data_IF_192995529252
#
_entry.id   IF_192995529252
#
_cell.length_a   1.000
_cell.length_b   1.000
_cell.length_c   1.000
_cell.angle_alpha   90.00
_cell.angle_beta   90.00
_cell.angle_gamma   90.00
#
_symmetry.space_group_name_H-M   'P 1'
#
loop_
_entity.id
_entity.type
_entity.pdbx_description
1 polymer ?
#
# COMPACT_ATOMS: atom_id res chain seq x y z
N UNK A 1 -14.86 13.25 23.02
CA UNK A 1 -15.11 13.78 24.11
C UNK A 1 -16.24 13.82 24.44
N UNK A 2 -16.77 14.84 23.83
CA UNK A 2 -18.45 15.38 24.04
C UNK A 2 -19.12 14.26 24.13
N UNK A 3 -19.33 13.26 22.95
CA UNK A 3 -20.38 12.51 22.85
C UNK A 3 -19.58 10.99 23.58
N UNK A 4 -18.47 10.78 23.83
CA UNK A 4 -18.47 9.16 24.68
C UNK A 4 -18.97 9.97 26.35
N UNK A 5 -18.97 11.22 26.90
CA UNK A 5 -19.32 11.78 27.78
C UNK A 5 -20.90 11.30 28.35
N UNK A 6 -21.67 11.62 27.12
CA UNK A 6 -23.17 11.59 27.13
C UNK A 6 -23.40 10.34 27.21
N UNK A 7 -23.22 9.33 26.50
CA UNK A 7 -22.88 7.92 26.40
C UNK A 7 -22.88 7.17 28.03
N UNK A 8 -21.19 7.84 28.52
CA UNK A 8 -21.16 7.31 29.61
C UNK A 8 -22.39 7.79 30.57
N UNK A 9 -22.35 9.72 30.64
CA UNK A 9 -23.71 9.57 31.78
C UNK A 9 -24.72 9.09 31.16
N UNK A 10 -25.30 8.84 30.29
CA UNK A 10 -26.53 7.68 30.07
C UNK A 10 -26.62 6.81 31.15
N UNK A 11 -25.62 6.02 30.81
CA UNK A 11 -25.56 4.77 31.60
C UNK A 11 -25.13 4.86 33.10
N UNK A 12 -24.86 5.72 33.63
CA UNK A 12 -24.52 6.46 34.71
C UNK A 12 -26.14 6.49 35.39
N UNK A 13 -26.74 6.79 34.64
CA UNK A 13 -28.65 7.29 34.91
C UNK A 13 -29.46 6.18 34.90
N UNK A 14 -28.93 5.17 34.31
CA UNK A 14 -29.64 3.90 33.90
C UNK A 14 -29.35 2.83 35.34
N UNK A 15 -27.75 3.41 35.38
CA UNK A 15 -27.12 2.19 36.87
C UNK A 15 -27.77 2.72 37.90
N UNK A 16 -27.92 4.08 37.87
CA UNK A 16 -28.55 4.91 39.61
C UNK A 16 -30.15 4.40 39.51
N UNK A 17 -30.87 4.58 37.90
CA UNK A 17 -32.44 4.01 38.02
C UNK A 17 -32.71 2.89 38.88
N UNK A 18 -31.28 1.79 38.06
CA UNK A 18 -31.72 0.22 39.08
C UNK A 18 -32.23 0.19 40.34
N UNK A 19 -31.08 1.27 41.08
CA UNK A 19 -30.13 1.23 42.36
C UNK A 19 -31.97 1.79 43.29
N UNK A 20 -33.00 2.64 42.47
CA UNK A 20 -33.36 3.24 43.46
C UNK A 20 -34.80 2.46 43.75
N UNK A 21 -35.32 2.45 44.72
CA UNK A 21 -36.76 1.71 45.32
C UNK A 21 -37.88 2.54 44.86
N UNK A 22 -37.83 3.52 45.31
CA UNK A 22 -38.82 4.42 44.59
C UNK A 22 -39.44 4.58 43.46
N UNK A 23 -40.76 3.81 43.12
CA UNK A 23 -41.06 4.17 41.69
C UNK A 23 -40.96 5.14 40.53
N UNK A 24 -41.87 6.22 41.46
CA UNK A 24 -42.01 7.26 40.58
C UNK A 24 -39.83 7.83 40.16
N UNK A 25 -39.48 7.90 41.28
CA UNK A 25 -37.66 8.36 40.91
C UNK A 25 -37.13 7.38 40.23
N UNK A 26 -37.48 5.95 40.23
CA UNK A 26 -36.72 5.13 39.20
C UNK A 26 -37.30 5.59 37.67
N UNK A 27 -38.66 5.92 37.43
CA UNK A 27 -38.81 6.01 36.47
C UNK A 27 -38.47 7.48 36.02
N UNK A 28 -38.27 8.22 36.53
CA UNK A 28 -37.45 9.97 36.15
C UNK A 28 -35.99 9.82 35.40
N UNK A 29 -35.30 8.69 36.69
CA UNK A 29 -33.51 8.79 35.98
C UNK A 29 -33.67 7.59 34.77
N UNK A 30 -34.37 6.80 34.73
CA UNK A 30 -34.75 5.97 33.18
C UNK A 30 -34.97 6.61 32.03
N UNK A 31 -36.37 7.43 31.92
CA UNK A 31 -36.35 8.07 30.65
C UNK A 31 -35.17 9.30 30.75
N UNK A 32 -34.31 9.72 31.58
CA UNK A 32 -33.33 10.49 31.74
C UNK A 32 -32.12 9.57 31.06
N UNK A 33 -31.92 8.83 31.70
CA UNK A 33 -31.05 8.06 31.22
C UNK A 33 -31.08 7.55 29.62
N UNK A 34 -32.08 7.09 29.57
CA UNK A 34 -32.36 6.63 27.91
C UNK A 34 -32.17 7.59 26.91
N UNK A 35 -32.93 8.68 27.42
CA UNK A 35 -33.02 10.23 26.09
C UNK A 35 -31.16 10.96 26.10
N UNK A 36 -30.28 10.40 27.14
CA UNK A 36 -29.24 10.55 26.77
C UNK A 36 -28.56 9.62 26.14
N UNK A 37 -28.91 8.60 26.36
CA UNK A 37 -27.62 7.14 25.53
C UNK A 37 -28.23 7.46 24.25
N UNK A 38 -29.90 7.40 23.99
CA UNK A 38 -30.00 7.68 22.26
C UNK A 38 -29.35 8.88 21.70
N UNK A 39 -29.56 9.87 22.18
CA UNK A 39 -28.55 11.17 21.76
C UNK A 39 -27.26 10.96 21.27
N UNK A 40 -26.59 10.12 22.69
CA UNK A 40 -25.23 10.10 22.71
C UNK A 40 -25.00 9.04 21.25
N UNK A 41 -25.88 8.14 21.13
CA UNK A 41 -25.42 6.90 20.15
C UNK A 41 -26.09 7.39 18.99
N UNK A 42 -27.08 8.20 18.25
CA UNK A 42 -27.21 8.73 16.96
C UNK A 42 -26.17 9.51 17.00
N UNK A 43 -25.40 10.90 17.54
CA UNK A 43 -24.25 11.54 17.41
C UNK A 43 -23.13 10.31 17.10
N UNK A 44 -22.59 9.85 17.57
CA UNK A 44 -21.47 8.56 17.55
C UNK A 44 -21.52 8.30 16.24
N UNK A 45 -22.90 7.70 15.82
CA UNK A 45 -22.99 6.82 14.69
C UNK A 45 -23.20 7.79 13.21
N UNK A 46 -23.87 9.11 13.49
CA UNK A 46 -23.93 10.15 12.40
C UNK A 46 -22.08 10.46 12.35
N UNK A 47 -21.74 10.88 13.39
CA UNK A 47 -20.28 11.10 13.21
C UNK A 47 -19.45 10.00 12.82
N UNK A 48 -19.29 9.09 12.83
CA UNK A 48 -18.67 7.61 12.44
C UNK A 48 -18.87 7.54 10.49
N UNK A 49 -20.25 7.96 10.22
CA UNK A 49 -20.99 7.53 8.62
C UNK A 49 -19.98 8.97 8.18
N UNK A 50 -20.21 10.06 9.01
CA UNK A 50 -19.76 11.25 8.29
C UNK A 50 -18.08 11.31 8.09
N UNK A 51 -17.73 10.72 8.92
CA UNK A 51 -15.86 10.49 8.72
C UNK A 51 -15.56 9.25 7.41
N UNK A 52 -16.56 8.20 7.74
CA UNK A 52 -16.40 7.28 6.88
C UNK A 52 -16.64 7.68 5.07
N UNK A 53 -17.37 8.78 5.02
CA UNK A 53 -17.93 9.23 4.08
C UNK A 53 -16.66 10.66 3.42
N UNK A 54 -16.16 11.15 4.19
CA UNK A 54 -15.14 12.05 4.10
C UNK A 54 -14.09 11.15 3.76
N UNK A 55 -13.69 10.37 4.30
CA UNK A 55 -12.51 9.37 3.64
C UNK A 55 -12.38 8.57 2.63
N UNK A 56 -14.40 7.94 2.29
CA UNK A 56 -14.19 7.86 0.88
C UNK A 56 -14.22 8.53 -0.25
N UNK A 57 -14.48 10.25 0.05
CA UNK A 57 -14.48 11.07 -1.28
C UNK A 57 -12.98 11.58 -1.32
N UNK A 58 -12.24 11.71 0.14
CA UNK A 58 -10.72 12.19 0.12
C UNK A 58 -10.28 10.49 -0.58
N UNK A 59 -10.47 9.85 -0.50
CA UNK A 59 -9.77 8.31 -1.41
C UNK A 59 -9.99 8.45 -2.54
N UNK A 60 -11.32 8.37 -3.47
CA UNK A 60 -11.81 8.64 -4.89
C UNK A 60 -11.34 10.53 -5.09
N UNK A 61 -11.35 11.35 -4.76
CA UNK A 61 -10.28 12.61 -4.59
C UNK A 61 -8.74 12.12 -5.13
N UNK A 62 -8.45 11.29 -4.37
CA UNK A 62 -6.76 10.93 -4.66
C UNK A 62 -6.14 9.80 -6.06
N UNK A 63 -7.41 9.13 -5.51
CA UNK A 63 -7.34 8.44 -6.87
C UNK A 63 -7.67 9.00 -8.57
N UNK A 64 -8.74 9.89 -8.11
CA UNK A 64 -8.91 10.69 -9.04
C UNK A 64 -7.64 11.93 -10.14
N UNK A 65 -6.92 12.16 -8.80
CA UNK A 65 -5.76 12.94 -9.02
C UNK A 65 -4.35 12.32 -9.47
N UNK A 66 -4.45 11.22 -9.06
CA UNK A 66 -3.23 9.93 -9.47
C UNK A 66 -3.97 9.57 -11.13
N UNK A 67 -5.01 9.13 -11.26
CA UNK A 67 -5.16 9.14 -12.93
C UNK A 67 -4.99 10.25 -13.74
N UNK A 68 -5.37 11.31 -13.34
CA UNK A 68 -4.94 12.16 -14.23
C UNK A 68 -3.77 12.37 -14.28
N UNK A 69 -2.60 12.31 -13.83
CA UNK A 69 -1.47 11.63 -14.63
C UNK A 69 -1.11 11.41 -15.58
N UNK A 70 0.01 11.56 -16.82
CA UNK A 70 -0.53 11.56 -18.23
C UNK A 70 0.55 10.03 -18.11
N UNK A 71 0.27 9.12 -18.61
CA UNK A 71 0.58 7.77 -18.49
C UNK A 71 -0.22 7.13 -19.87
N UNK A 72 0.47 6.01 -20.18
CA UNK A 72 0.37 4.63 -20.84
C UNK A 72 -0.36 3.64 -19.97
N UNK A 73 0.25 3.46 -19.15
CA UNK A 73 -0.62 2.28 -18.28
C UNK A 73 -0.26 2.33 -16.55
N UNK A 74 -0.91 2.18 -15.99
CA UNK A 74 -1.40 2.60 -14.45
C UNK A 74 -1.50 1.54 -13.62
N UNK A 75 -0.93 1.65 -12.08
CA UNK A 75 -1.53 0.91 -11.31
C UNK A 75 -1.42 1.84 -9.95
N UNK A 76 -2.25 1.64 -9.49
CA UNK A 76 -2.61 2.19 -7.73
C UNK A 76 -2.58 1.70 -6.60
N UNK A 77 -2.28 2.07 -5.67
CA UNK A 77 -2.26 1.32 -4.38
C UNK A 77 -3.90 1.07 -3.86
N UNK A 78 -4.09 0.06 -2.96
CA UNK A 78 -5.14 0.14 -2.30
C UNK A 78 -5.81 0.98 -1.51
N UNK A 79 -4.66 1.91 -1.13
CA UNK A 79 -4.75 2.41 -0.16
C UNK A 79 -5.59 3.85 -0.72
N UNK A 80 -5.14 4.32 -2.55
CA UNK A 80 -4.86 5.38 -3.21
C UNK A 80 -3.74 6.60 -3.10
N UNK A 81 -2.99 5.95 -2.20
CA UNK A 81 -1.58 6.66 -1.71
C UNK A 81 -0.54 6.74 -2.75
N UNK A 82 -0.49 5.72 -3.13
CA UNK A 82 0.71 5.32 -4.25
C UNK A 82 0.21 4.91 -5.81
N UNK A 83 1.08 5.46 -6.78
CA UNK A 83 0.56 4.83 -7.80
C UNK A 83 2.69 4.59 -8.92
N UNK A 84 2.00 3.19 -9.66
CA UNK A 84 3.36 3.05 -10.73
C UNK A 84 2.94 3.73 -11.50
N UNK A 85 3.03 4.80 -12.71
CA UNK A 85 2.78 4.82 -14.08
C UNK A 85 4.10 4.55 -14.96
N UNK A 86 3.79 3.91 -16.32
CA UNK A 86 4.68 3.74 -17.45
C UNK A 86 3.62 4.63 -18.48
N UNK A 87 4.73 5.80 -19.00
CA UNK A 87 4.45 6.51 -20.43
C UNK A 87 5.89 6.14 -21.26
N UNK A 88 5.06 5.51 -22.06
CA UNK A 88 5.57 4.80 -23.74
C UNK A 88 6.30 6.16 -24.43
N UNK A 89 5.67 7.00 -24.61
CA UNK A 89 5.73 7.89 -25.74
C UNK A 89 7.06 8.39 -25.11
N UNK A 90 6.95 8.91 -23.95
CA UNK A 90 8.32 9.74 -22.76
C UNK A 90 9.56 8.79 -22.70
N UNK A 91 8.90 7.55 -22.81
CA UNK A 91 10.07 6.65 -22.23
C UNK A 91 10.59 6.82 -20.52
N UNK A 92 9.14 7.13 -19.60
CA UNK A 92 9.47 7.30 -18.10
C UNK A 92 8.90 6.56 -17.33
N UNK A 93 9.54 5.80 -16.50
CA UNK A 93 8.62 5.56 -15.70
C UNK A 93 8.43 6.42 -14.06
N UNK A 94 7.11 6.69 -13.51
CA UNK A 94 6.80 7.86 -12.37
C UNK A 94 6.07 6.69 -11.31
N UNK A 95 7.30 7.31 -10.44
CA UNK A 95 5.92 6.74 -8.88
C UNK A 95 5.80 7.96 -8.19
N UNK A 96 4.49 8.00 -8.18
CA UNK A 96 3.75 8.80 -7.51
C UNK A 96 3.34 8.33 -6.23
N UNK A 97 3.94 9.43 -5.29
CA UNK A 97 3.60 8.86 -3.85
C UNK A 97 3.33 10.19 -2.60
N UNK A 98 2.03 10.22 -2.15
CA UNK A 98 1.41 10.75 -0.90
C UNK A 98 1.52 10.17 0.56
N UNK A 99 1.74 10.94 1.66
CA UNK A 99 1.99 10.59 2.77
C UNK A 99 0.68 10.39 3.34
N UNK A 100 -0.32 10.97 2.86
CA UNK A 100 -2.20 10.97 3.18
C UNK A 100 -2.84 11.54 2.34
N UNK A 101 -4.17 11.46 2.49
CA UNK A 101 -5.04 11.86 0.99
C UNK A 101 -5.29 13.15 1.41
N UNK A 102 -4.34 14.20 2.38
CA UNK A 102 -4.97 16.06 2.27
C UNK A 102 -3.40 16.22 1.78
N UNK A 103 -2.10 15.29 1.92
CA UNK A 103 -1.02 15.97 0.74
C UNK A 103 -0.72 16.07 -0.16
N UNK A 104 0.06 16.86 -0.69
CA UNK A 104 0.30 16.93 -2.16
C UNK A 104 1.14 15.47 -2.95
N UNK A 105 0.89 15.39 -4.17
CA UNK A 105 1.55 14.21 -4.75
C UNK A 105 3.27 14.77 -4.97
N UNK A 106 3.73 13.58 -4.10
CA UNK A 106 5.07 14.12 -4.67
C UNK A 106 5.47 12.55 -5.79
N UNK A 107 6.30 13.32 -7.13
CA UNK A 107 6.34 12.42 -8.22
C UNK A 107 8.21 12.54 -8.28
N UNK A 108 8.34 10.95 -8.40
CA UNK A 108 9.44 10.70 -9.03
C UNK A 108 9.69 10.16 -9.86
N UNK A 109 10.09 11.01 -11.54
CA UNK A 109 10.53 10.86 -12.51
C UNK A 109 11.76 10.23 -12.88
N UNK A 110 11.19 8.86 -14.05
CA UNK A 110 12.84 8.00 -14.11
C UNK A 110 12.97 7.46 -15.25
N UNK A 111 13.42 8.18 -15.83
CA UNK A 111 13.97 7.77 -17.43
C UNK A 111 14.23 6.29 -17.99
N UNK A 112 13.84 5.98 -18.38
CA UNK A 112 14.12 3.94 -18.89
C UNK A 112 15.84 3.64 -18.75
N UNK A 113 16.04 4.52 -19.53
CA UNK A 113 17.85 3.94 -19.57
C UNK A 113 18.22 4.47 -18.00
N UNK A 114 18.07 4.96 -17.20
CA UNK A 114 18.17 4.66 -16.06
C UNK A 114 17.78 3.51 -14.70
N UNK A 115 17.44 3.59 -14.89
CA UNK A 115 16.99 1.48 -14.69
C UNK A 115 17.72 0.75 -14.90
N UNK A 116 18.39 0.28 -13.52
CA UNK A 116 19.17 -0.51 -13.48
C UNK A 116 18.60 -2.36 -13.27
N UNK A 117 18.09 -2.06 -12.28
CA UNK A 117 17.40 -3.73 -11.59
C UNK A 117 16.41 -3.37 -11.08
N UNK A 118 15.44 -4.13 -11.71
CA UNK A 118 13.90 -4.45 -10.66
C UNK A 118 13.34 -6.05 -9.76
N UNK A 119 13.14 -6.07 -8.92
CA UNK A 119 12.95 -6.91 -7.94
C UNK A 119 11.62 -7.11 -7.54
N UNK A 120 11.01 -8.44 -7.17
CA UNK A 120 9.60 -8.74 -6.54
C UNK A 120 10.09 -9.05 -4.67
N UNK A 121 9.45 -8.37 -4.31
CA UNK A 121 10.47 -8.52 -2.22
C UNK A 121 8.80 -9.27 -2.14
N UNK A 122 9.05 -10.22 -1.19
CA UNK A 122 8.30 -10.39 -0.10
C UNK A 122 8.16 -10.10 1.31
N UNK A 123 8.30 -9.84 2.12
CA UNK A 123 8.90 -9.13 3.42
C UNK A 123 10.17 -9.27 3.49
N UNK A 124 10.63 -8.24 2.68
CA UNK A 124 11.87 -7.77 2.43
C UNK A 124 12.85 -8.98 2.09
N UNK A 125 12.50 -10.30 1.66
CA UNK A 125 13.35 -11.34 0.93
C UNK A 125 13.14 -10.79 -0.55
N UNK A 126 14.04 -11.15 -1.36
CA UNK A 126 13.78 -10.91 -3.03
C UNK A 126 13.54 -12.39 -3.63
N UNK A 127 12.62 -12.92 -4.20
CA UNK A 127 11.77 -13.95 -5.18
C UNK A 127 12.64 -13.84 -5.96
N UNK A 128 12.55 -12.78 -7.06
CA UNK A 128 13.05 -12.45 -8.36
C UNK A 128 13.38 -10.99 -8.47
N UNK A 129 14.36 -11.22 -9.47
CA UNK A 129 14.78 -9.78 -9.66
C UNK A 129 15.36 -10.12 -10.79
N UNK A 130 15.02 -9.07 -11.99
CA UNK A 130 16.28 -8.36 -13.43
C UNK A 130 17.15 -7.48 -13.27
N UNK A 131 18.41 -7.33 -14.18
CA UNK A 131 19.06 -6.39 -14.04
C UNK A 131 19.66 -6.14 -15.04
N UNK A 132 20.26 -4.87 -15.52
CA UNK A 132 21.37 -4.73 -16.35
C UNK A 132 22.72 -5.36 -16.33
N UNK A 133 23.02 -6.21 -18.05
CA UNK A 133 24.45 -6.77 -17.45
C UNK A 133 24.13 -7.94 -16.96
N UNK A 134 23.14 -8.48 -16.14
CA UNK A 134 23.44 -10.08 -15.32
C UNK A 134 23.93 -10.29 -14.13
N UNK A 135 24.27 -8.70 -13.48
CA UNK A 135 25.11 -9.17 -12.60
C UNK A 135 24.15 -8.10 -11.06
N UNK A 136 23.54 -9.33 -10.67
CA UNK A 136 22.46 -8.81 -9.01
C UNK A 136 23.33 -7.87 -8.26
N UNK A 137 22.73 -7.08 -8.00
CA UNK A 137 23.15 -6.02 -6.87
C UNK A 137 22.54 -6.08 -5.49
N UNK A 138 22.77 -7.39 -5.01
CA UNK A 138 22.13 -7.68 -4.13
C UNK A 138 22.69 -7.47 -2.90
N UNK A 139 23.62 -6.32 -2.73
CA UNK A 139 24.05 -5.12 -1.64
C UNK A 139 22.97 -4.24 -1.67
N UNK A 140 22.65 -3.76 -2.85
CA UNK A 140 21.50 -2.35 -3.00
C UNK A 140 19.71 -2.37 -2.26
N UNK A 141 19.76 -3.77 -2.19
CA UNK A 141 18.78 -4.35 -1.67
C UNK A 141 18.60 -5.29 -0.55
N UNK A 142 18.41 -4.93 0.53
CA UNK A 142 18.16 -5.14 1.77
C UNK A 142 17.75 -6.32 2.30
N UNK A 143 17.71 -7.92 1.23
CA UNK A 143 16.81 -8.97 1.32
C UNK A 143 18.14 -9.45 1.20
N UNK A 144 17.67 -11.13 2.33
CA UNK A 144 18.28 -12.27 1.68
C UNK A 144 17.53 -12.90 0.24
N UNK A 145 18.44 -13.34 0.01
CA UNK A 145 18.68 -13.53 -1.74
C UNK A 145 17.95 -15.29 -1.86
N UNK A 146 16.79 -15.83 -1.91
CA UNK A 146 16.39 -16.51 -2.39
C UNK A 146 16.60 -17.22 -3.94
N UNK A 147 18.17 -17.60 -4.46
CA UNK A 147 18.33 -17.43 -5.75
C UNK A 147 17.62 -18.71 -5.89
N UNK A 148 16.55 -18.62 -6.79
CA UNK A 148 16.11 -19.64 -8.04
C UNK A 148 16.73 -20.03 -8.46
N UNK A 149 17.58 -20.82 -8.62
CA UNK A 149 18.60 -21.09 -9.74
C UNK A 149 18.88 -22.74 -9.54
N UNK A 150 18.04 -23.47 -10.17
CA UNK A 150 18.78 -24.95 -10.44
C UNK A 150 19.44 -25.87 -9.49
N UNK A 151 18.93 -25.12 -8.38
CA UNK A 151 19.78 -26.17 -7.21
C UNK A 151 18.75 -27.09 -6.00
N UNK A 152 18.11 -27.95 -5.90
CA UNK A 152 17.88 -28.58 -5.30
C UNK A 152 17.22 -27.87 -3.54
N UNK A 153 16.07 -28.14 -3.54
CA UNK A 153 15.20 -28.37 -2.18
C UNK A 153 16.39 -27.41 -1.35
N UNK A 154 15.75 -26.21 -0.81
CA UNK A 154 15.51 -25.42 0.23
C UNK A 154 14.41 -25.56 0.74
N UNK A 155 13.70 -26.52 1.31
CA UNK A 155 12.50 -26.12 1.97
C UNK A 155 12.71 -25.44 3.47
N UNK A 156 13.01 -24.22 3.23
CA UNK A 156 12.87 -23.68 4.47
C UNK A 156 11.21 -23.72 4.93
N UNK A 157 10.49 -23.92 5.93
CA UNK A 157 9.54 -24.02 6.28
C UNK A 157 9.43 -22.65 7.02
N UNK A 158 9.25 -21.45 6.29
CA UNK A 158 8.47 -20.17 6.53
C UNK A 158 7.28 -20.55 6.53
N UNK A 159 6.86 -20.30 7.49
CA UNK A 159 5.21 -20.06 7.89
C UNK A 159 4.56 -19.47 6.23
N UNK A 160 4.02 -20.09 5.66
CA UNK A 160 3.03 -19.55 4.21
C UNK A 160 2.40 -18.84 3.98
N UNK A 161 2.76 -17.51 4.70
CA UNK A 161 2.03 -16.63 5.04
C UNK A 161 3.09 -15.28 5.00
N UNK A 162 2.53 -14.30 4.02
CA UNK A 162 3.34 -13.24 3.58
C UNK A 162 2.82 -11.93 3.84
N UNK A 163 2.92 -10.95 4.71
CA UNK A 163 3.13 -9.64 5.37
C UNK A 163 2.82 -8.70 4.03
N UNK A 164 3.65 -8.68 3.36
CA UNK A 164 3.90 -7.41 2.39
C UNK A 164 4.59 -8.04 0.98
N UNK A 165 4.27 -7.52 -0.36
CA UNK A 165 4.40 -7.71 -1.42
C UNK A 165 5.12 -6.45 -2.30
N UNK A 166 6.05 -6.55 -2.60
CA UNK A 166 6.42 -4.72 -3.36
C UNK A 166 7.16 -5.32 -5.08
N UNK A 167 7.26 -4.39 -5.53
CA UNK A 167 8.41 -4.11 -6.35
C UNK A 167 9.35 -3.09 -6.31
N UNK A 168 10.68 -3.43 -5.98
CA UNK A 168 12.13 -2.57 -5.67
C UNK A 168 13.01 -2.40 -6.91
N UNK A 169 12.67 -1.16 -7.39
CA UNK A 169 13.32 -0.82 -8.68
C UNK A 169 14.84 0.28 -8.15
N UNK A 170 15.83 -0.21 -8.87
CA UNK A 170 17.03 0.34 -8.83
C UNK A 170 17.39 1.60 -9.53
N UNK A 171 17.80 2.14 -9.38
CA UNK A 171 17.95 3.44 -10.61
C UNK A 171 19.34 4.79 -10.10
N UNK A 172 19.46 5.06 -11.31
CA UNK A 172 20.75 6.16 -11.66
C UNK A 172 20.21 7.26 -10.88
N UNK A 173 20.26 6.92 -9.67
CA UNK A 173 19.79 8.32 -8.64
C UNK A 173 20.79 8.41 -7.16
N UNK A 174 21.69 8.62 -6.99
CA UNK A 174 22.31 8.73 -5.71
C UNK A 174 22.06 9.39 -4.32
N UNK A 175 20.81 9.72 -4.23
CA UNK A 175 20.29 10.42 -3.41
C UNK A 175 18.84 9.42 -2.56
N UNK A 176 18.52 8.73 -3.95
CA UNK A 176 17.13 7.64 -3.48
C UNK A 176 17.41 6.73 -4.73
N UNK A 177 18.80 6.07 -4.42
CA UNK A 177 18.50 4.82 -5.70
C UNK A 177 18.03 3.80 -5.63
N UNK A 178 16.83 3.77 -4.90
CA UNK A 178 16.21 2.05 -4.33
C UNK A 178 14.21 2.91 -4.63
N UNK A 179 14.03 2.50 -5.70
CA UNK A 179 12.27 2.76 -5.24
C UNK A 179 11.47 1.52 -4.72
N UNK A 180 10.14 2.06 -4.06
CA UNK A 180 9.27 0.84 -3.65
C UNK A 180 8.30 1.40 -4.18
N UNK A 181 7.34 0.75 -5.05
CA UNK A 181 6.02 0.18 -4.84
C UNK A 181 5.54 -0.84 -3.92
N UNK A 182 4.51 -0.41 -2.95
CA UNK A 182 3.72 -1.80 -2.52
C UNK A 182 2.92 -2.30 -2.94
N UNK A 183 2.56 -3.54 -3.71
CA UNK A 183 1.38 -4.15 -4.04
C UNK A 183 0.29 -4.18 -3.31
N UNK A 184 0.97 -5.11 -2.06
CA UNK A 184 0.36 -5.48 -1.04
C UNK A 184 0.80 -5.35 0.09
N UNK A 185 0.19 -4.65 1.57
CA UNK A 185 0.04 -4.74 3.10
C UNK A 185 -0.35 -4.80 3.54
N UNK A 186 -0.80 -5.89 4.30
CA UNK A 186 -1.49 -6.63 5.31
C UNK A 186 -0.78 -6.11 6.80
N UNK A 187 -1.70 -5.91 7.64
CA UNK A 187 -1.47 -5.87 9.30
C UNK A 187 -1.13 -7.31 9.84
N UNK A 188 -1.63 -8.14 9.46
CA UNK A 188 -1.57 -9.72 9.75
C UNK A 188 -1.28 -10.67 8.68
N UNK A 189 -0.32 -11.53 8.60
CA UNK A 189 -0.28 -12.22 7.47
C UNK A 189 -0.86 -13.37 7.03
N UNK A 190 -1.09 -13.14 5.70
CA UNK A 190 -2.07 -13.62 5.15
C UNK A 190 -1.50 -14.76 4.47
N UNK A 191 -2.33 -16.22 3.79
CA UNK A 191 -1.26 -17.34 3.32
C UNK A 191 -1.58 -16.82 1.80
N UNK A 192 -0.28 -17.63 1.47
CA UNK A 192 0.23 -17.47 0.06
C UNK A 192 -1.12 -18.59 -0.98
N UNK A 193 -1.73 -18.79 -0.37
CA UNK A 193 -2.93 -19.83 -0.97
C UNK A 193 -4.22 -19.30 -1.41
N UNK A 194 -4.59 -17.87 -0.50
CA UNK A 194 -5.25 -16.60 -0.20
C UNK A 194 -5.28 -15.68 -1.80
N UNK A 195 -6.72 -15.89 -2.46
CA UNK A 195 -6.91 -15.23 -3.79
C UNK A 195 -6.36 -13.47 -3.90
N UNK A 196 -5.95 -12.92 -2.43
CA UNK A 196 -5.87 -11.63 -2.46
C UNK A 196 -4.18 -11.76 -2.33
N UNK A 197 -3.94 -12.75 -2.36
CA UNK A 197 -2.15 -12.68 -2.86
C UNK A 197 -1.56 -13.00 -3.90
N UNK A 198 -2.58 -14.11 -4.71
CA UNK A 198 -2.71 -14.62 -5.92
C UNK A 198 -2.77 -13.03 -7.03
N UNK A 199 -3.90 -12.14 -6.41
CA UNK A 199 -4.22 -11.20 -7.58
C UNK A 199 -3.57 -10.20 -7.60
N UNK A 200 -2.70 -9.69 -6.53
CA UNK A 200 -1.45 -9.18 -5.85
C UNK A 200 0.03 -9.31 -6.66
N UNK A 201 0.39 -10.69 -6.56
CA UNK A 201 1.37 -11.54 -7.40
C UNK A 201 0.98 -11.33 -8.83
N UNK A 202 0.19 -11.42 -9.56
CA UNK A 202 -0.23 -11.54 -10.91
C UNK A 202 0.23 -10.34 -11.05
N UNK A 203 0.05 -9.10 -10.60
CA UNK A 203 -0.10 -7.58 -10.77
C UNK A 203 1.55 -7.44 -10.47
N UNK A 204 1.91 -7.94 -9.43
CA UNK A 204 3.22 -7.34 -9.23
C UNK A 204 4.25 -7.90 -10.49
N UNK A 205 4.04 -9.07 -10.69
CA UNK A 205 4.62 -10.13 -12.55
C UNK A 205 4.66 -9.36 -13.52
N UNK A 206 3.38 -8.76 -13.77
CA UNK A 206 3.19 -8.06 -14.84
C UNK A 206 3.96 -6.78 -14.88
N UNK A 207 4.10 -5.93 -13.58
CA UNK A 207 5.19 -5.02 -14.08
C UNK A 207 6.30 -5.03 -14.12
N UNK A 208 6.75 -6.30 -13.17
CA UNK A 208 8.17 -6.81 -13.47
C UNK A 208 8.27 -7.09 -14.79
N UNK A 209 7.70 -7.84 -15.12
CA UNK A 209 7.91 -8.37 -16.90
C UNK A 209 7.83 -6.96 -17.81
N UNK A 210 7.35 -6.20 -17.44
CA UNK A 210 7.26 -4.31 -18.35
C UNK A 210 8.40 -3.92 -18.02
N UNK A 211 9.05 -3.93 -16.94
CA UNK A 211 10.03 -3.07 -16.32
C UNK A 211 11.16 -3.75 -16.97
N UNK A 212 11.72 -5.50 -16.44
CA UNK A 212 12.41 -6.30 -17.35
C UNK A 212 12.88 -6.03 -18.51
N UNK A 213 11.56 -5.97 -19.57
CA UNK A 213 11.19 -5.72 -20.99
C UNK A 213 12.06 -4.02 -21.58
N UNK A 214 12.03 -3.29 -20.43
CA UNK A 214 13.02 -2.22 -20.59
C UNK A 214 14.00 -1.75 -20.27
N UNK A 215 14.46 -2.94 -19.03
CA UNK A 215 16.28 -2.93 -19.12
C UNK A 215 16.86 -3.77 -20.15
N UNK A 216 16.40 -4.76 -20.69
CA UNK A 216 16.90 -5.52 -21.75
C UNK A 216 16.69 -4.88 -23.21
N UNK A 217 15.92 -3.66 -23.17
CA UNK A 217 15.71 -2.50 -24.57
C UNK A 217 17.34 -1.94 -24.36
N UNK A 218 17.49 -1.28 -23.18
CA UNK A 218 18.37 -0.41 -23.14
C UNK A 218 19.59 -0.62 -23.04
N UNK A 219 19.65 -2.40 -22.91
CA UNK A 219 20.81 -2.61 -22.54
C UNK A 219 21.50 -2.86 -24.07
N UNK A 220 20.80 -3.87 -25.07
CA UNK A 220 20.99 -3.57 -26.47
C UNK A 220 21.61 -2.30 -27.38
N UNK A 221 20.97 -1.09 -26.71
CA UNK A 221 21.17 0.20 -27.21
C UNK A 221 22.58 0.98 -27.53
N UNK A 222 23.50 0.18 -26.32
CA UNK A 222 24.54 0.30 -25.69
C UNK A 222 25.74 -0.80 -25.88
N UNK A 223 25.88 -1.75 -27.12
CA UNK A 223 26.99 -2.10 -27.90
C UNK A 223 28.14 -1.10 -27.92
N UNK A 224 28.69 -1.41 -26.93
CA UNK A 224 30.09 -0.31 -27.54
C UNK A 224 30.84 -1.32 -29.00
N UNK A 225 30.06 -0.14 -29.80
CA UNK A 225 31.32 -0.38 -30.68
C UNK A 225 32.79 -0.08 -30.69
N UNK A 226 33.15 -1.31 -30.41
CA UNK A 226 34.59 -1.14 -30.63
C UNK A 226 35.31 -1.29 -31.45
N UNK A 227 35.95 0.44 -31.77
CA UNK A 227 36.57 0.82 -32.76
C UNK A 227 37.90 0.73 -32.30
N UNK A 228 38.21 -0.28 -32.57
CA UNK A 228 40.14 -0.50 -32.92
C UNK A 228 40.52 0.50 -34.05
N UNK A 229 41.05 1.32 -33.46
CA UNK A 229 42.20 1.76 -34.10
C UNK A 229 43.25 1.80 -33.73
#
# INVERSE_FOLDING_TARGET
MKTFFLLVLGIIYLMLANAMEAAIVRGSYFIIGLSLFTVGAFRYVKGKVRSFRRNAEMKRESEEELMNIPHTQCTISSDCLQALLLNEPTNTLLLAQKEDWEAEVTKKEIQFNKIYEVSIVEDDNIIIASTRNGLLSGSLIDGEQIISGDTEEVEEESDDTVSQLALKIVVDNLSTPVLEYVFMTNSKPISREEDAYSEALELCEQWYRKISIIIKRYELERVPIRNWQ
#
